data_IF_595899533430
#
_entry.id   IF_595899533430
#
_cell.length_a   1.000
_cell.length_b   1.000
_cell.length_c   1.000
_cell.angle_alpha   90.00
_cell.angle_beta   90.00
_cell.angle_gamma   90.00
#
_symmetry.space_group_name_H-M   'P 1'
#
loop_
_entity.id
_entity.type
_entity.pdbx_description
1 polymer ?
#
# COMPACT_ATOMS: atom_id res chain seq x y z
N UNK A 1 -0.02 20.23 -19.42
CA UNK A 1 0.96 19.19 -19.51
C UNK A 1 1.15 18.55 -18.78
N UNK A 2 0.72 16.93 -18.76
CA UNK A 2 0.61 16.30 -17.37
C UNK A 2 2.40 16.38 -17.13
N UNK A 3 2.49 15.78 -15.75
CA UNK A 3 3.58 16.41 -15.28
C UNK A 3 4.10 14.98 -14.07
N UNK A 4 2.61 14.09 -14.34
CA UNK A 4 3.16 12.70 -12.96
C UNK A 4 2.01 12.16 -12.54
N UNK A 5 2.19 10.93 -11.96
CA UNK A 5 1.18 10.74 -10.57
C UNK A 5 1.22 11.07 -9.29
N UNK A 6 0.32 12.03 -8.93
CA UNK A 6 0.78 12.89 -7.52
C UNK A 6 0.15 11.78 -6.57
N UNK A 7 -1.25 10.78 -6.94
CA UNK A 7 -1.54 9.86 -6.05
C UNK A 7 -2.39 8.60 -6.64
N UNK A 8 -1.58 7.30 -5.94
CA UNK A 8 -2.16 5.97 -6.26
C UNK A 8 -3.08 5.48 -5.32
N UNK A 9 -3.69 4.88 -6.39
CA UNK A 9 -5.39 4.60 -5.56
C UNK A 9 -4.76 3.20 -4.85
N UNK A 10 -4.82 3.25 -3.69
CA UNK A 10 -4.73 1.51 -2.93
C UNK A 10 -6.18 1.11 -2.21
N UNK A 11 -6.66 0.03 -2.78
CA UNK A 11 -8.22 -0.10 -1.89
C UNK A 11 -8.00 -0.64 -0.71
N UNK A 12 -8.64 -0.26 0.45
CA UNK A 12 -8.72 -0.33 1.53
C UNK A 12 -10.07 -1.41 2.16
N UNK A 13 -10.07 -2.31 2.65
CA UNK A 13 -11.10 -2.99 3.40
C UNK A 13 -11.47 -2.22 4.73
N UNK A 14 -10.51 -1.63 5.57
CA UNK A 14 -11.24 -0.31 6.50
C UNK A 14 -9.57 0.80 6.24
N UNK A 15 -10.53 1.89 6.26
CA UNK A 15 -9.11 2.72 6.69
C UNK A 15 -8.76 3.08 7.49
N UNK A 16 -9.74 3.27 9.03
CA UNK A 16 -8.60 3.20 10.13
C UNK A 16 -7.59 1.97 10.37
N UNK A 17 -7.77 0.96 10.15
CA UNK A 17 -6.69 -0.17 10.21
C UNK A 17 -5.90 -0.19 8.91
N UNK A 18 -5.66 0.25 8.24
CA UNK A 18 -5.05 0.94 6.47
C UNK A 18 -4.31 2.43 7.27
N UNK A 19 -4.64 2.96 8.17
CA UNK A 19 -4.17 3.92 8.61
C UNK A 19 -2.99 3.90 9.54
N UNK A 20 -3.31 2.68 10.33
CA UNK A 20 -2.65 1.90 11.29
C UNK A 20 -1.40 1.24 10.94
N UNK A 21 -1.94 0.55 9.78
CA UNK A 21 -1.05 -0.32 9.22
C UNK A 21 -0.02 0.44 8.53
N UNK A 22 -0.28 1.28 7.41
CA UNK A 22 0.67 1.92 6.70
C UNK A 22 1.52 3.10 7.49
N UNK A 23 1.34 3.53 8.53
CA UNK A 23 2.22 4.78 9.47
C UNK A 23 2.89 3.89 10.62
N UNK A 24 2.30 2.49 11.38
CA UNK A 24 3.02 2.60 12.25
C UNK A 24 3.47 1.47 11.36
N UNK A 25 3.51 0.14 10.70
CA UNK A 25 4.39 -1.05 10.18
C UNK A 25 4.89 -0.35 9.28
N UNK A 26 4.12 0.08 8.27
CA UNK A 26 5.05 0.62 6.94
C UNK A 26 6.04 1.73 7.31
N UNK A 27 5.77 2.65 8.11
CA UNK A 27 6.72 3.61 8.38
C UNK A 27 6.29 4.72 7.11
N UNK A 28 5.05 5.01 6.93
CA UNK A 28 4.71 6.04 5.97
C UNK A 28 4.39 7.19 6.71
N UNK A 29 4.79 8.56 6.21
CA UNK A 29 3.96 9.50 6.83
C UNK A 29 2.51 10.11 6.51
N UNK A 30 1.56 10.17 7.39
CA UNK A 30 0.47 10.63 7.00
C UNK A 30 0.33 12.02 6.78
N UNK A 31 -0.35 12.21 5.09
CA UNK A 31 -0.12 13.24 4.65
C UNK A 31 -1.36 13.94 4.53
N UNK A 32 -2.55 13.18 4.43
CA UNK A 32 -3.90 13.66 4.71
C UNK A 32 -5.05 12.71 5.74
N UNK A 33 -5.89 13.45 6.11
CA UNK A 33 -6.91 12.35 6.70
C UNK A 33 -8.23 13.83 7.06
N UNK A 34 -8.99 13.62 5.92
CA UNK A 34 -9.99 15.01 5.79
C UNK A 34 -11.35 14.09 5.32
N UNK A 35 -12.58 14.42 5.81
CA UNK A 35 -13.29 14.17 5.29
C UNK A 35 -14.31 14.75 4.29
N UNK A 36 -14.50 14.57 3.11
CA UNK A 36 -14.46 15.63 1.84
C UNK A 36 -16.71 15.99 2.19
N UNK A 37 -16.96 17.30 1.45
CA UNK A 37 -18.12 17.38 1.90
C UNK A 37 -19.07 16.16 0.86
N UNK A 38 -18.69 15.61 -0.22
CA UNK A 38 -19.47 14.44 -0.72
C UNK A 38 -19.46 12.99 0.62
N UNK A 39 -18.56 13.25 1.60
CA UNK A 39 -18.71 12.48 2.65
C UNK A 39 -17.23 11.27 2.66
N UNK A 40 -16.65 11.21 1.51
CA UNK A 40 -15.44 10.10 1.31
C UNK A 40 -14.19 10.95 1.98
N UNK A 41 -13.41 10.35 2.94
CA UNK A 41 -12.66 10.28 3.16
C UNK A 41 -11.57 9.82 2.55
N UNK A 42 -10.67 11.44 2.52
CA UNK A 42 -9.43 11.39 2.10
C UNK A 42 -8.12 11.43 3.14
N UNK A 43 -7.82 9.49 2.89
CA UNK A 43 -6.51 9.19 3.67
C UNK A 43 -5.61 9.28 2.58
N UNK A 44 -4.28 9.62 2.93
CA UNK A 44 -2.95 9.64 2.40
C UNK A 44 -1.68 9.37 3.13
N UNK A 45 -1.38 8.81 2.87
CA UNK A 45 0.21 8.30 3.11
C UNK A 45 1.76 8.44 2.40
N UNK A 46 2.60 8.68 2.44
CA UNK A 46 3.67 8.59 2.04
C UNK A 46 4.94 8.16 2.46
N UNK A 47 5.56 6.99 1.89
CA UNK A 47 6.72 6.35 2.18
C UNK A 47 7.70 7.66 2.63
N UNK A 48 8.66 7.53 4.18
CA UNK A 48 9.40 8.12 4.35
C UNK A 48 10.40 8.41 3.47
N UNK A 49 10.89 9.48 3.53
CA UNK A 49 12.40 10.45 2.60
C UNK A 49 11.45 10.22 0.93
N UNK A 50 10.52 9.41 0.65
CA UNK A 50 9.97 10.19 -0.48
C UNK A 50 9.41 11.56 -1.06
N UNK A 51 9.99 11.98 -2.10
CA UNK A 51 8.93 13.46 -2.44
C UNK A 51 8.21 13.16 -3.38
N UNK A 52 7.71 12.12 -4.03
CA UNK A 52 6.94 11.06 -4.84
C UNK A 52 5.60 11.17 -4.41
N UNK A 53 5.39 10.38 -5.37
CA UNK A 53 3.70 9.96 -5.29
C UNK A 53 3.34 9.46 -3.76
N UNK A 54 2.15 9.44 -3.51
CA UNK A 54 1.03 9.09 -2.18
C UNK A 54 0.11 8.33 -2.44
N UNK A 55 0.10 7.34 -1.71
CA UNK A 55 -0.73 6.38 -1.83
C UNK A 55 -2.25 6.90 -1.20
N UNK A 56 -3.27 6.78 -1.80
CA UNK A 56 -4.58 7.28 -1.15
C UNK A 56 -5.02 5.97 -1.22
N UNK A 57 -5.68 5.31 0.09
CA UNK A 57 -6.16 4.32 1.29
C UNK A 57 -7.60 4.85 0.85
N UNK A 58 -8.17 4.21 0.36
CA UNK A 58 -9.67 4.15 -0.55
C UNK A 58 -10.64 3.11 0.04
N UNK A 59 -11.48 3.40 0.29
CA UNK A 59 -12.78 2.09 0.63
C UNK A 59 -13.74 1.83 -0.27
N UNK A 60 -13.48 1.38 -1.41
CA UNK A 60 -14.31 1.08 -2.32
C UNK A 60 -15.51 1.26 -1.99
N UNK A 61 -16.48 0.75 -1.11
CA UNK A 61 -17.50 1.36 -0.42
C UNK A 61 -17.57 2.64 -0.67
N UNK A 62 -17.20 3.87 -0.41
CA UNK A 62 -17.22 4.88 0.16
C UNK A 62 -16.10 6.03 -1.13
N UNK A 63 -16.21 5.17 -2.32
CA UNK A 63 -15.72 5.93 -3.44
C UNK A 63 -16.62 6.15 -4.65
N UNK A 64 -16.22 6.11 -5.39
CA UNK A 64 -17.11 6.66 -6.76
C UNK A 64 -17.60 5.75 -7.35
N UNK A 65 -17.02 4.43 -6.93
CA UNK A 65 -17.64 3.19 -7.64
C UNK A 65 -19.28 2.83 -7.35
N UNK A 66 -19.96 2.44 -8.04
CA UNK A 66 -21.17 2.11 -7.49
C UNK A 66 -21.33 0.91 -6.62
N UNK A 67 -22.71 0.46 -5.70
CA UNK A 67 -22.34 -0.45 -4.70
C UNK A 67 -21.92 -1.57 -5.77
N UNK A 68 -22.41 -2.30 -6.82
CA UNK A 68 -22.11 -3.77 -7.11
C UNK A 68 -20.44 -3.95 -7.46
N UNK A 69 -20.19 -2.73 -7.87
CA UNK A 69 -18.82 -3.19 -8.75
C UNK A 69 -17.57 -2.82 -7.01
N UNK A 70 -18.25 -1.59 -6.01
CA UNK A 70 -17.29 -1.69 -5.08
C UNK A 70 -16.86 -2.77 -4.38
N UNK A 71 -18.47 -3.74 -4.41
CA UNK A 71 -18.42 -5.15 -3.68
C UNK A 71 -17.34 -5.88 -4.21
N UNK A 72 -17.36 -6.17 -5.70
CA UNK A 72 -16.35 -6.98 -6.06
C UNK A 72 -14.63 -6.24 -6.00
N UNK A 73 -14.62 -5.17 -6.16
CA UNK A 73 -12.99 -4.90 -5.33
C UNK A 73 -12.96 -5.23 -4.40
N UNK A 74 -13.47 -4.66 -3.43
CA UNK A 74 -13.70 -5.70 -1.89
C UNK A 74 -13.49 -7.18 -1.94
N UNK A 75 -14.39 -7.86 -2.67
CA UNK A 75 -13.56 -9.39 -2.84
C UNK A 75 -12.78 -9.59 -3.02
N UNK A 76 -12.09 -8.91 -4.53
CA UNK A 76 -10.59 -9.13 -5.21
C UNK A 76 -9.24 -8.46 -3.80
N UNK A 77 -9.92 -7.64 -2.89
CA UNK A 77 -8.82 -7.39 -2.44
C UNK A 77 -8.62 -8.17 -1.21
N UNK A 78 -10.14 -8.90 -0.60
CA UNK A 78 -10.13 -9.37 0.65
C UNK A 78 -9.50 -11.23 0.01
N UNK A 79 -9.74 -11.67 -1.01
CA UNK A 79 -8.92 -12.67 -1.27
C UNK A 79 -7.13 -12.66 -1.68
N UNK A 80 -6.93 -11.55 -1.67
CA UNK A 80 -5.17 -11.47 -2.06
C UNK A 80 -4.99 -11.24 -3.88
N UNK A 81 -6.03 -11.23 -4.37
CA UNK A 81 -6.18 -10.69 -5.48
C UNK A 81 -5.10 -9.70 -6.22
N UNK A 82 -5.29 -8.52 -5.59
CA UNK A 82 -4.55 -7.13 -6.40
C UNK A 82 -3.39 -7.27 -5.72
N UNK A 83 -2.78 -6.14 -6.53
CA UNK A 83 -1.13 -5.85 -6.46
C UNK A 83 -1.26 -4.37 -6.46
N UNK A 84 -1.20 -3.28 -5.64
CA UNK A 84 -1.01 -1.91 -6.16
C UNK A 84 0.39 -1.57 -7.23
N UNK A 85 1.30 -2.05 -6.96
CA UNK A 85 2.49 -2.01 -7.33
C UNK A 85 3.49 -2.50 -6.58
N UNK A 86 4.98 -2.09 -6.73
CA UNK A 86 6.18 -2.81 -6.87
C UNK A 86 6.64 -1.01 -5.79
N UNK A 87 7.35 -1.89 -4.39
CA UNK A 87 8.07 -0.43 -3.76
C UNK A 87 9.01 -0.72 -3.63
N UNK A 88 9.89 0.57 -4.24
CA UNK A 88 11.35 0.34 -3.98
C UNK A 88 12.16 0.50 -2.47
N UNK A 89 13.05 -0.36 -2.61
CA UNK A 89 13.53 -0.14 -0.75
C UNK A 89 15.48 -0.30 -1.39
N UNK A 90 16.23 0.58 -0.29
CA UNK A 90 17.57 0.32 -0.38
C UNK A 90 18.21 -1.31 0.40
N UNK A 91 17.49 -1.74 1.40
CA UNK A 91 17.81 -3.12 1.89
C UNK A 91 16.26 -3.89 2.37
N UNK A 92 16.11 -4.63 1.17
CA UNK A 92 15.31 -5.58 1.19
C UNK A 92 15.07 -6.40 2.50
N UNK A 93 16.72 -7.21 2.69
CA UNK A 93 16.87 -7.76 3.98
C UNK A 93 16.75 -7.30 5.30
N UNK A 94 16.79 -6.09 5.58
CA UNK A 94 16.75 -5.49 6.61
C UNK A 94 15.38 -5.07 7.24
N UNK A 95 14.96 -5.04 5.39
CA UNK A 95 13.05 -4.43 6.11
C UNK A 95 12.00 -5.64 6.15
N UNK A 96 12.64 -6.87 5.40
CA UNK A 96 12.27 -8.42 6.10
C UNK A 96 12.10 -8.04 7.72
N UNK A 97 13.61 -8.01 7.94
CA UNK A 97 13.83 -8.15 9.72
C UNK A 97 13.18 -7.16 10.35
N UNK A 98 12.88 -6.20 10.11
CA UNK A 98 12.27 -5.02 10.62
C UNK A 98 10.52 -5.33 10.82
N UNK A 99 9.87 -5.58 9.39
CA UNK A 99 8.84 -5.87 8.98
C UNK A 99 8.19 -7.04 9.70
N UNK A 100 9.05 -8.00 9.55
CA UNK A 100 8.66 -9.38 10.20
C UNK A 100 8.35 -9.45 11.73
N UNK A 101 8.85 -8.32 12.44
CA UNK A 101 9.16 -8.23 14.22
C UNK A 101 7.70 -7.35 14.66
N UNK A 102 7.44 -6.10 13.23
CA UNK A 102 5.56 -5.59 13.52
C UNK A 102 4.68 -6.85 13.24
N UNK A 103 5.14 -7.68 12.89
CA UNK A 103 3.77 -8.42 12.64
C UNK A 103 3.49 -8.51 11.51
N UNK A 104 4.20 -7.87 10.37
CA UNK A 104 3.71 -7.72 8.91
C UNK A 104 4.02 -9.13 8.05
N UNK A 105 3.00 -9.40 7.67
CA UNK A 105 2.36 -11.17 7.27
C UNK A 105 3.79 -10.69 5.21
N UNK A 106 4.71 -11.45 5.43
CA UNK A 106 5.45 -11.94 4.26
C UNK A 106 4.88 -13.22 3.81
N UNK A 107 4.81 -12.54 1.97
CA UNK A 107 4.17 -13.80 1.11
C UNK A 107 5.37 -14.32 1.15
N UNK A 108 6.46 -13.80 0.61
CA UNK A 108 7.28 -14.44 -0.16
C UNK A 108 8.72 -13.76 0.91
N UNK A 109 9.80 -14.50 1.33
CA UNK A 109 10.89 -14.19 1.98
C UNK A 109 12.04 -13.33 1.09
N UNK A 110 12.88 -12.23 1.45
CA UNK A 110 13.81 -12.29 0.30
C UNK A 110 14.36 -13.23 -0.92
N UNK A 111 14.44 -12.92 -1.50
CA UNK A 111 14.93 -13.98 -2.94
C UNK A 111 15.72 -12.91 -4.00
N UNK A 112 17.00 -13.81 -4.29
CA UNK A 112 18.08 -13.32 -5.40
C UNK A 112 16.57 -13.22 -6.48
N UNK A 113 16.78 -12.67 -7.78
CA UNK A 113 16.15 -12.44 -8.44
C UNK A 113 17.78 -11.70 -9.82
N UNK A 114 17.18 -11.69 -10.97
CA UNK A 114 17.83 -10.97 -11.71
C UNK A 114 18.23 -9.86 -11.64
N UNK A 115 16.97 -8.51 -11.13
CA UNK A 115 17.08 -7.50 -10.95
C UNK A 115 17.11 -7.03 -9.72
N UNK A 116 17.29 -7.87 -8.76
CA UNK A 116 18.04 -7.20 -7.36
C UNK A 116 17.41 -8.74 -6.24
N UNK A 117 17.06 -7.99 -4.97
CA UNK A 117 16.73 -9.06 -4.21
C UNK A 117 15.22 -8.53 -3.97
N UNK A 118 14.54 -9.02 -3.68
CA UNK A 118 12.56 -9.47 -4.17
C UNK A 118 12.09 -9.72 -2.80
N UNK A 119 11.40 -9.33 -2.28
CA UNK A 119 10.31 -10.06 -1.08
C UNK A 119 8.63 -9.74 -1.49
N UNK A 120 7.80 -10.11 -0.56
CA UNK A 120 6.53 -9.65 -0.94
C UNK A 120 5.82 -9.85 0.08
N UNK A 121 4.67 -8.61 0.58
CA UNK A 121 3.86 -8.67 1.50
C UNK A 121 2.78 -8.67 1.18
N UNK A 122 1.81 -8.66 2.29
CA UNK A 122 0.35 -8.26 2.38
C UNK A 122 0.11 -7.03 3.38
N UNK A 123 -0.58 -6.25 2.77
CA UNK A 123 -1.20 -4.96 3.94
C UNK A 123 -2.30 -6.03 4.40
N UNK A 124 -2.85 -4.79 5.39
CA UNK A 124 -3.99 -5.72 6.54
C UNK A 124 -5.34 -5.80 5.80
N UNK A 125 -5.42 -5.23 4.45
CA UNK A 125 -6.57 -5.47 3.72
C UNK A 125 -6.63 -7.03 2.60
N UNK A 126 -5.46 -7.18 2.29
CA UNK A 126 -5.09 -8.44 1.88
C UNK A 126 -4.19 -7.89 0.65
N UNK A 127 -3.87 -6.85 -0.13
CA UNK A 127 -2.82 -6.33 -0.78
C UNK A 127 -1.95 -6.89 -0.84
N UNK A 128 -0.95 -7.11 -2.08
CA UNK A 128 0.75 -7.63 -1.79
C UNK A 128 1.43 -7.02 -2.52
N UNK A 129 2.45 -6.56 -1.85
CA UNK A 129 3.33 -5.48 -2.37
C UNK A 129 4.89 -6.39 -2.50
N UNK A 130 5.66 -6.16 -3.76
CA UNK A 130 7.01 -6.39 -4.26
C UNK A 130 7.34 -5.24 -3.31
N UNK A 131 8.81 -5.85 -2.48
CA UNK A 131 9.61 -4.51 -2.01
C UNK A 131 11.09 -4.81 -2.94
N UNK A 132 11.83 -4.61 -3.83
CA UNK A 132 12.32 -4.50 -4.55
C UNK A 132 14.00 -3.92 -4.09
N UNK A 133 14.75 -4.34 -4.24
CA UNK A 133 16.62 -3.40 -4.15
C UNK A 133 16.89 -3.90 -5.00
N UNK A 134 16.79 -3.02 -5.68
CA UNK A 134 17.38 -3.25 -7.56
C UNK A 134 19.46 -3.05 -7.13
N UNK A 135 19.61 -3.23 -8.32
CA UNK A 135 20.88 -3.35 -8.47
C UNK A 135 21.53 -1.84 -8.75
N UNK A 136 22.40 -1.54 -7.93
CA UNK A 136 22.65 -0.01 -8.36
C UNK A 136 22.64 0.62 -9.27
#
# INVERSE_FOLDING_TARGET
MIMGMSFVSVWVLNQDSAKEFYTKKLGCALTNDLKLDNGMRWLTVRPQGSTGQELLLMDPAHSMLDGPTAEQVRALVAKGALSPGVMATSDCRGDHAALSALGVEFVQEPAVRPYGVEAVIRDDSGNWFSFTQRHG
#
